data_IF_525286491914
#
_entry.id   IF_525286491914
#
_cell.length_a   1.000
_cell.length_b   1.000
_cell.length_c   1.000
_cell.angle_alpha   90.00
_cell.angle_beta   90.00
_cell.angle_gamma   90.00
#
_symmetry.space_group_name_H-M   'P 1'
#
loop_
_entity.id
_entity.type
_entity.pdbx_description
1 polymer ?
#
# COMPACT_ATOMS: atom_id res chain seq x y z
N UNK A 1 -35.52 30.76 11.81
CA UNK A 1 -35.65 31.80 12.64
C UNK A 1 -35.54 30.87 14.00
N UNK A 2 -35.48 30.27 14.41
CA UNK A 2 -36.13 29.50 16.40
C UNK A 2 -36.57 30.74 17.12
N UNK A 3 -37.68 30.71 17.03
CA UNK A 3 -38.27 31.66 17.93
C UNK A 3 -37.95 31.75 19.14
N UNK A 4 -36.78 33.07 19.67
CA UNK A 4 -36.09 32.97 21.23
C UNK A 4 -37.19 32.76 22.19
N UNK A 5 -38.39 32.80 21.86
CA UNK A 5 -39.36 32.95 23.38
C UNK A 5 -39.69 30.96 23.39
N UNK A 6 -39.57 30.20 22.39
CA UNK A 6 -39.55 28.45 22.66
C UNK A 6 -38.00 28.48 23.50
N UNK A 7 -37.05 29.10 23.65
CA UNK A 7 -35.77 28.38 23.41
C UNK A 7 -35.56 29.20 24.94
N UNK A 8 -36.24 30.16 25.67
CA UNK A 8 -36.58 30.87 26.88
C UNK A 8 -36.79 29.76 27.60
N UNK A 9 -38.50 29.61 26.98
CA UNK A 9 -39.49 28.19 28.27
C UNK A 9 -38.70 26.94 28.26
N UNK A 10 -37.80 26.38 26.65
CA UNK A 10 -36.84 25.13 26.95
C UNK A 10 -36.07 25.02 27.99
N UNK A 11 -35.55 26.17 28.30
CA UNK A 11 -33.93 26.29 29.22
C UNK A 11 -34.79 26.25 30.18
N UNK A 12 -35.64 27.50 30.53
CA UNK A 12 -36.42 27.26 32.02
C UNK A 12 -37.04 26.06 32.66
N UNK A 13 -37.69 25.16 31.67
CA UNK A 13 -37.85 23.79 32.25
C UNK A 13 -36.88 22.89 32.23
N UNK A 14 -35.73 23.03 31.67
CA UNK A 14 -35.00 21.94 31.59
C UNK A 14 -33.83 22.44 33.20
N UNK A 15 -34.08 23.76 33.60
CA UNK A 15 -33.21 24.09 34.54
C UNK A 15 -34.06 24.00 36.09
N UNK A 16 -35.39 24.07 35.43
CA UNK A 16 -36.11 24.02 36.60
C UNK A 16 -36.01 23.35 37.90
N UNK A 17 -35.57 23.74 39.05
CA UNK A 17 -35.39 23.38 40.38
C UNK A 17 -37.32 22.60 40.93
N UNK A 18 -38.00 22.34 40.45
CA UNK A 18 -39.15 21.89 41.29
C UNK A 18 -39.21 20.70 41.49
N UNK A 19 -39.79 20.39 42.68
CA UNK A 19 -39.57 19.53 43.37
C UNK A 19 -40.95 17.89 43.16
N UNK A 20 -41.23 17.88 42.20
CA UNK A 20 -42.19 16.97 41.54
C UNK A 20 -41.42 16.40 40.19
N UNK A 21 -40.27 15.73 40.26
CA UNK A 21 -39.20 15.46 40.24
C UNK A 21 -38.98 14.85 39.21
N UNK A 22 -39.84 13.23 39.03
CA UNK A 22 -39.31 12.27 38.24
C UNK A 22 -39.34 12.29 36.65
N UNK A 23 -39.72 13.43 36.28
CA UNK A 23 -40.01 13.51 35.19
C UNK A 23 -39.08 14.62 34.32
N UNK A 24 -38.68 15.49 35.17
CA UNK A 24 -37.49 16.29 35.10
C UNK A 24 -36.20 15.35 34.60
N UNK A 25 -35.68 14.55 35.59
CA UNK A 25 -35.02 13.53 36.07
C UNK A 25 -35.41 12.76 34.74
N UNK A 26 -35.59 12.10 34.45
CA UNK A 26 -36.23 11.22 32.65
C UNK A 26 -35.62 12.33 31.94
N UNK A 27 -36.25 13.47 31.59
CA UNK A 27 -35.66 14.47 30.61
C UNK A 27 -34.11 14.78 30.63
N UNK A 28 -33.53 15.21 31.35
CA UNK A 28 -32.16 15.07 32.18
C UNK A 28 -31.30 13.49 31.55
N UNK A 29 -32.09 12.93 31.83
CA UNK A 29 -31.35 11.56 31.36
C UNK A 29 -31.53 11.25 29.88
N UNK A 30 -32.36 11.44 29.01
CA UNK A 30 -32.80 11.32 27.73
C UNK A 30 -32.08 12.72 26.87
N UNK A 31 -31.81 13.76 27.45
CA UNK A 31 -30.59 14.40 26.94
C UNK A 31 -29.03 13.80 26.90
N UNK A 32 -28.65 13.84 28.00
CA UNK A 32 -27.79 12.90 28.37
C UNK A 32 -27.20 11.95 27.15
N UNK A 33 -28.39 11.00 27.16
CA UNK A 33 -28.68 9.70 26.27
C UNK A 33 -28.06 10.15 24.67
N UNK A 34 -28.46 11.18 24.59
CA UNK A 34 -28.64 11.89 22.84
C UNK A 34 -27.40 12.33 22.54
N UNK A 35 -26.32 13.14 23.88
CA UNK A 35 -24.97 13.79 23.71
C UNK A 35 -24.13 12.44 23.68
N UNK A 36 -24.93 11.14 24.18
CA UNK A 36 -23.73 10.14 24.51
C UNK A 36 -23.57 9.60 23.12
N UNK A 37 -24.89 9.59 22.30
CA UNK A 37 -25.47 8.78 21.25
C UNK A 37 -24.31 9.53 19.94
N UNK A 38 -24.59 10.61 20.17
CA UNK A 38 -23.93 12.23 19.04
C UNK A 38 -22.89 11.64 19.41
N UNK A 39 -21.93 12.22 20.39
CA UNK A 39 -20.72 11.60 20.66
C UNK A 39 -19.58 10.49 20.23
N UNK A 40 -20.49 9.41 20.12
CA UNK A 40 -20.02 7.80 20.14
C UNK A 40 -20.35 8.38 18.28
N UNK A 41 -20.84 8.53 17.88
CA UNK A 41 -21.23 8.40 16.10
C UNK A 41 -19.96 9.51 15.42
N UNK A 42 -19.84 10.23 16.31
CA UNK A 42 -19.08 11.18 15.95
C UNK A 42 -17.30 10.53 15.88
N UNK A 43 -17.14 10.18 17.06
CA UNK A 43 -15.95 9.07 17.39
C UNK A 43 -15.99 8.04 16.14
N UNK A 44 -16.99 7.04 16.08
CA UNK A 44 -16.69 6.34 15.22
C UNK A 44 -16.22 6.79 14.00
N UNK A 45 -17.65 7.88 13.32
CA UNK A 45 -17.19 8.55 11.45
C UNK A 45 -15.71 8.87 11.91
N UNK A 46 -15.42 9.52 13.26
CA UNK A 46 -13.73 10.49 12.97
C UNK A 46 -12.83 9.33 12.89
N UNK A 47 -13.37 8.21 13.39
CA UNK A 47 -12.41 6.75 13.36
C UNK A 47 -11.80 6.04 12.06
N UNK A 48 -13.09 6.14 11.37
CA UNK A 48 -13.31 5.70 10.04
C UNK A 48 -12.43 6.60 9.01
N UNK A 49 -12.86 7.78 9.27
CA UNK A 49 -12.26 9.22 8.24
C UNK A 49 -10.71 8.57 8.39
N UNK A 50 -10.17 8.41 9.12
CA UNK A 50 -8.46 8.21 9.94
C UNK A 50 -8.47 6.94 8.83
N UNK A 51 -8.61 6.13 9.53
CA UNK A 51 -8.46 4.96 8.83
C UNK A 51 -8.37 4.48 7.48
N UNK A 52 -9.63 5.09 6.83
CA UNK A 52 -9.82 5.26 5.31
C UNK A 52 -8.32 6.00 4.54
N UNK A 53 -7.96 7.27 5.35
CA UNK A 53 -6.76 8.32 5.33
C UNK A 53 -5.71 7.53 4.94
N UNK A 54 -5.24 6.98 6.37
CA UNK A 54 -3.83 6.29 6.31
C UNK A 54 -3.93 5.12 5.39
N UNK A 55 -5.26 4.43 5.43
CA UNK A 55 -4.77 2.97 3.95
C UNK A 55 -4.98 3.70 2.95
N UNK A 56 -5.21 4.92 2.23
CA UNK A 56 -5.06 5.24 1.28
C UNK A 56 -3.58 5.69 0.80
N UNK A 57 -3.06 5.95 1.92
CA UNK A 57 -1.86 6.64 1.72
C UNK A 57 -0.69 5.80 1.93
N UNK A 58 -1.08 4.32 2.35
CA UNK A 58 -0.15 3.54 1.67
C UNK A 58 -0.49 2.51 0.33
N UNK A 59 -1.63 2.80 0.10
CA UNK A 59 -1.76 2.45 -1.03
C UNK A 59 -1.31 3.05 -2.23
N UNK A 60 -1.50 4.46 -2.29
CA UNK A 60 -1.33 5.52 -3.26
C UNK A 60 0.38 5.28 -3.39
N UNK A 61 1.17 5.04 -2.25
CA UNK A 61 2.79 5.34 -2.95
C UNK A 61 3.61 4.22 -3.85
N UNK A 62 2.81 3.35 -4.01
CA UNK A 62 3.30 1.81 -4.97
C UNK A 62 2.26 1.40 -5.85
N UNK A 63 0.99 1.78 -5.47
CA UNK A 63 0.81 1.26 -6.30
C UNK A 63 -0.22 2.33 -7.41
N UNK A 64 -0.46 1.97 -9.12
CA UNK A 64 -0.45 3.14 -9.89
C UNK A 64 -2.36 2.98 -9.43
N UNK A 65 -2.73 3.94 -10.15
CA UNK A 65 -4.11 4.35 -10.51
C UNK A 65 -4.82 3.54 -11.28
N UNK A 66 -4.45 3.09 -11.79
CA UNK A 66 -4.65 1.47 -13.10
C UNK A 66 -3.63 1.04 -13.41
N UNK A 67 -4.00 -0.71 -13.24
CA UNK A 67 -3.04 -1.63 -13.68
C UNK A 67 -3.95 -2.63 -14.52
N UNK A 68 -3.52 -2.64 -15.96
CA UNK A 68 -4.20 -3.51 -17.10
C UNK A 68 -3.14 -5.13 -16.81
N UNK A 69 -4.26 -6.22 -16.27
CA UNK A 69 -4.06 -7.31 -16.30
C UNK A 69 -4.81 -8.50 -17.41
N UNK A 70 -3.83 -9.73 -17.94
CA UNK A 70 -4.24 -10.47 -18.61
C UNK A 70 -5.94 -10.93 -18.19
N UNK A 71 -6.41 -10.98 -19.67
CA UNK A 71 -7.97 -11.94 -19.39
C UNK A 71 -7.83 -13.38 -19.14
N UNK A 72 -6.71 -13.79 -19.63
CA UNK A 72 -6.02 -15.31 -19.90
C UNK A 72 -5.05 -15.07 -19.65
N UNK A 73 -4.18 -16.21 -18.93
CA UNK A 73 -2.85 -16.25 -18.68
C UNK A 73 -2.06 -15.45 -17.67
N UNK A 74 -0.88 -15.25 -17.62
CA UNK A 74 -0.73 -14.74 -16.89
C UNK A 74 0.34 -13.48 -16.93
N UNK A 75 0.70 -13.74 -18.21
CA UNK A 75 1.70 -12.46 -19.06
C UNK A 75 0.77 -12.05 -20.58
N UNK A 76 1.19 -11.11 -20.70
CA UNK A 76 0.74 -10.57 -22.55
C UNK A 76 1.62 -9.49 -22.54
N UNK A 77 2.22 -9.95 -23.86
CA UNK A 77 3.36 -9.10 -24.98
C UNK A 77 2.44 -7.66 -25.45
N UNK A 78 2.86 -6.75 -25.06
CA UNK A 78 2.68 -5.39 -25.37
C UNK A 78 3.43 -5.20 -26.59
N UNK A 79 3.27 -4.48 -28.38
CA UNK A 79 3.97 -3.99 -28.33
C UNK A 79 3.99 -2.72 -28.18
N UNK A 80 4.93 -1.72 -28.74
CA UNK A 80 5.64 -0.45 -28.09
C UNK A 80 4.47 0.36 -28.68
N UNK A 81 3.63 0.52 -29.87
CA UNK A 81 2.81 1.33 -30.53
C UNK A 81 1.32 0.84 -29.32
N UNK A 82 1.13 0.16 -28.63
CA UNK A 82 0.13 -0.20 -28.13
C UNK A 82 0.24 1.27 -26.21
N UNK A 83 1.56 1.03 -25.98
CA UNK A 83 2.30 1.86 -23.96
C UNK A 83 2.26 3.38 -24.98
N UNK A 84 2.46 3.81 -26.43
CA UNK A 84 2.02 4.54 -26.88
C UNK A 84 1.37 5.05 -27.03
N UNK A 85 -0.03 4.81 -27.59
CA UNK A 85 -1.36 4.92 -27.57
C UNK A 85 -2.22 5.09 -26.05
N UNK A 86 -1.63 4.21 -25.01
CA UNK A 86 -1.98 4.40 -23.73
C UNK A 86 -1.50 5.39 -23.53
N UNK A 87 0.12 6.05 -23.63
CA UNK A 87 0.15 7.40 -22.69
C UNK A 87 -0.28 8.41 -23.13
N UNK A 88 -0.64 8.46 -25.08
CA UNK A 88 -1.59 9.49 -25.72
C UNK A 88 -2.82 9.51 -24.88
N UNK A 89 -3.33 8.82 -24.17
CA UNK A 89 -4.75 9.00 -23.61
C UNK A 89 -4.92 10.14 -22.66
N UNK A 90 -5.78 11.49 -23.19
CA UNK A 90 -5.63 12.18 -22.15
C UNK A 90 -6.21 12.20 -20.36
N UNK A 91 -5.53 12.78 -19.75
CA UNK A 91 -5.27 12.15 -18.11
C UNK A 91 -4.37 11.16 -17.94
N UNK A 92 -3.93 10.78 -18.79
CA UNK A 92 -2.84 9.47 -18.39
C UNK A 92 -1.31 10.28 -18.05
N UNK A 93 -0.70 10.47 -16.90
CA UNK A 93 0.14 10.78 -16.79
C UNK A 93 1.79 10.21 -17.56
N UNK A 94 2.03 8.97 -16.86
CA UNK A 94 2.90 7.86 -17.27
C UNK A 94 2.18 6.38 -17.53
N UNK A 95 3.03 5.69 -18.31
CA UNK A 95 2.64 4.45 -19.06
C UNK A 95 3.25 3.53 -18.18
N UNK A 96 3.63 2.48 -17.61
CA UNK A 96 5.06 1.51 -17.70
C UNK A 96 4.55 -0.11 -17.71
N UNK A 97 5.61 -0.34 -18.06
CA UNK A 97 5.70 -2.09 -17.59
C UNK A 97 6.09 -2.55 -16.06
N UNK A 98 5.50 -3.23 -16.20
CA UNK A 98 5.67 -3.77 -14.96
C UNK A 98 5.82 -5.68 -14.92
N UNK A 99 6.60 -6.45 -14.93
CA UNK A 99 6.72 -8.01 -14.51
C UNK A 99 6.29 -8.36 -13.22
N UNK A 100 5.77 -8.76 -12.53
CA UNK A 100 5.09 -9.40 -11.06
C UNK A 100 5.55 -10.96 -11.28
N UNK A 101 6.39 -11.40 -10.31
CA UNK A 101 7.05 -12.71 -10.57
C UNK A 101 7.11 -13.04 -8.85
N UNK A 102 6.20 -14.22 -8.58
CA UNK A 102 6.86 -14.83 -7.00
C UNK A 102 7.84 -15.60 -7.44
N UNK A 103 9.31 -15.54 -6.84
CA UNK A 103 10.15 -15.86 -6.64
C UNK A 103 10.79 -16.54 -5.21
N UNK A 104 11.61 -17.39 -5.40
CA UNK A 104 12.21 -17.66 -3.65
C UNK A 104 13.78 -16.79 -3.76
N UNK A 105 13.84 -15.78 -2.84
CA UNK A 105 14.91 -15.31 -3.01
C UNK A 105 15.88 -15.83 -1.98
N UNK A 106 17.03 -16.00 -2.28
CA UNK A 106 17.93 -16.78 -1.21
C UNK A 106 19.24 -15.84 -1.28
N UNK A 107 20.22 -16.01 -0.08
CA UNK A 107 21.37 -15.93 0.38
C UNK A 107 21.87 -16.80 0.45
N UNK A 108 23.51 -16.98 1.20
CA UNK A 108 24.03 -18.33 1.72
C UNK A 108 23.62 -18.65 2.67
N UNK A 109 23.13 -18.06 3.88
CA UNK A 109 22.70 -18.46 4.89
C UNK A 109 21.18 -18.41 4.95
N UNK A 110 20.19 -17.68 4.48
CA UNK A 110 18.81 -17.59 4.71
C UNK A 110 17.90 -17.12 3.44
N UNK A 111 16.81 -17.69 3.08
CA UNK A 111 15.52 -17.92 1.77
C UNK A 111 14.59 -17.46 2.41
N UNK A 112 13.65 -16.02 1.48
CA UNK A 112 12.11 -16.00 1.66
C UNK A 112 11.61 -15.85 0.34
N UNK A 113 10.19 -16.06 0.47
CA UNK A 113 9.53 -16.35 -0.74
C UNK A 113 8.75 -15.13 -0.51
N UNK A 114 9.00 -14.36 -2.19
CA UNK A 114 9.17 -12.63 -2.12
C UNK A 114 8.07 -12.56 -3.34
N UNK A 115 7.64 -11.43 -3.63
CA UNK A 115 7.73 -11.02 -5.05
C UNK A 115 7.89 -10.04 -5.71
N UNK A 116 8.77 -10.51 -6.98
CA UNK A 116 10.12 -9.87 -7.62
C UNK A 116 8.77 -8.58 -8.70
N UNK A 117 9.40 -7.38 -8.63
CA UNK A 117 8.66 -6.56 -9.25
C UNK A 117 9.97 -6.10 -10.19
N UNK A 118 9.78 -6.94 -11.49
CA UNK A 118 10.63 -5.97 -12.57
C UNK A 118 9.89 -4.71 -13.14
N UNK A 119 10.45 -3.72 -13.42
CA UNK A 119 9.93 -2.55 -13.53
C UNK A 119 10.92 -1.84 -14.97
N UNK A 120 10.15 -0.90 -15.66
CA UNK A 120 11.02 -0.27 -16.76
C UNK A 120 11.39 1.18 -16.72
N UNK A 121 11.94 1.72 -17.20
CA UNK A 121 12.44 3.11 -16.95
C UNK A 121 11.54 4.13 -16.64
N UNK A 122 10.34 4.34 -17.02
CA UNK A 122 9.34 5.18 -17.17
C UNK A 122 8.72 4.81 -15.80
N UNK A 123 8.77 3.65 -15.07
CA UNK A 123 7.92 3.24 -14.06
C UNK A 123 7.94 4.41 -12.66
N UNK A 124 6.71 4.61 -12.33
CA UNK A 124 6.60 5.94 -11.38
C UNK A 124 7.43 6.08 -9.99
N UNK A 125 7.99 4.53 -9.71
CA UNK A 125 8.53 4.43 -8.22
C UNK A 125 9.95 4.56 -8.63
N UNK A 126 10.47 4.73 -9.77
CA UNK A 126 11.56 5.28 -9.40
C UNK A 126 12.32 6.66 -9.26
N UNK A 127 11.22 7.28 -8.63
CA UNK A 127 11.46 8.96 -8.52
C UNK A 127 11.61 8.70 -6.82
N UNK A 128 10.29 8.09 -6.32
CA UNK A 128 9.81 7.64 -5.11
C UNK A 128 10.55 6.81 -4.34
N UNK A 129 11.44 5.63 -4.77
CA UNK A 129 11.82 5.11 -3.58
C UNK A 129 13.57 5.55 -4.01
N UNK A 130 14.09 6.66 -4.18
CA UNK A 130 14.98 7.01 -3.14
C UNK A 130 14.88 7.96 -2.85
N UNK A 131 13.30 8.72 -2.26
CA UNK A 131 13.07 9.44 -1.32
C UNK A 131 12.52 8.44 -0.39
N UNK A 132 12.20 7.20 -0.15
CA UNK A 132 11.76 5.87 0.76
C UNK A 132 13.36 5.51 1.10
N UNK A 133 14.34 5.13 0.55
CA UNK A 133 15.38 4.40 0.65
C UNK A 133 16.04 5.05 2.28
N UNK A 134 16.61 3.49 2.69
CA UNK A 134 17.43 4.03 3.99
C UNK A 134 18.62 3.71 3.99
N UNK A 135 18.86 3.29 3.06
CA UNK A 135 20.65 2.54 2.85
C UNK A 135 20.46 2.45 0.70
N UNK A 136 21.37 2.43 0.17
CA UNK A 136 21.93 2.83 -0.55
C UNK A 136 21.10 3.77 -1.47
N UNK A 137 21.35 3.81 -2.81
CA UNK A 137 20.55 4.81 -4.24
C UNK A 137 19.77 3.55 -5.20
N UNK A 138 18.64 3.98 -5.25
CA UNK A 138 18.43 3.25 -6.45
C UNK A 138 18.61 3.53 -7.48
N UNK A 139 19.19 2.89 -8.64
CA UNK A 139 19.66 3.05 -9.96
C UNK A 139 19.30 1.72 -10.92
N UNK A 140 18.45 2.06 -11.84
CA UNK A 140 17.80 1.21 -12.88
C UNK A 140 18.46 0.86 -14.16
N UNK A 141 19.71 1.20 -14.15
CA UNK A 141 20.55 1.18 -15.38
C UNK A 141 21.32 0.39 -15.41
N UNK A 142 21.03 -0.75 -14.66
CA UNK A 142 21.97 -1.72 -14.14
C UNK A 142 20.99 -2.71 -13.48
N UNK A 143 20.65 -4.13 -14.90
CA UNK A 143 19.73 -4.64 -14.50
C UNK A 143 20.02 -6.03 -13.94
N UNK A 144 21.14 -5.96 -13.11
CA UNK A 144 21.23 -7.22 -12.12
C UNK A 144 21.50 -6.72 -10.89
N UNK A 145 20.90 -5.11 -10.63
CA UNK A 145 20.40 -4.73 -9.60
C UNK A 145 19.30 -4.99 -9.10
N UNK A 146 18.79 -5.10 -7.69
CA UNK A 146 17.93 -5.77 -6.76
C UNK A 146 17.60 -3.69 -5.63
N UNK A 147 16.57 -3.51 -4.83
CA UNK A 147 15.96 -3.17 -4.10
C UNK A 147 15.29 -3.52 -3.09
N UNK A 148 15.48 -3.67 -1.87
CA UNK A 148 14.55 -4.69 -0.95
C UNK A 148 13.88 -3.82 -0.60
N UNK A 149 12.81 -4.30 -0.02
CA UNK A 149 11.84 -3.76 1.13
C UNK A 149 12.65 -4.09 2.53
N UNK A 150 12.59 -3.46 3.44
CA UNK A 150 13.11 -3.57 4.98
C UNK A 150 12.98 -5.24 5.67
N UNK A 151 11.68 -5.56 5.49
CA UNK A 151 11.54 -6.51 5.87
C UNK A 151 12.33 -7.91 5.39
N UNK A 152 12.22 -7.62 4.17
CA UNK A 152 12.68 -9.00 3.32
C UNK A 152 14.53 -8.92 3.60
N UNK A 153 15.12 -7.97 3.60
CA UNK A 153 16.52 -7.65 4.07
C UNK A 153 16.59 -8.17 5.67
N UNK A 154 15.77 -7.65 6.43
CA UNK A 154 15.76 -8.43 7.87
C UNK A 154 15.44 -9.85 7.96
N UNK A 155 14.66 -10.84 7.35
CA UNK A 155 14.67 -11.93 7.00
C UNK A 155 15.41 -12.39 6.11
N UNK A 156 16.01 -11.81 4.90
CA UNK A 156 17.37 -12.25 4.82
C UNK A 156 18.86 -12.02 5.74
N UNK A 157 18.52 -11.39 6.81
CA UNK A 157 19.81 -11.03 7.55
C UNK A 157 20.87 -10.21 6.52
N UNK A 158 20.40 -9.12 6.14
CA UNK A 158 21.10 -8.67 5.21
C UNK A 158 21.85 -7.66 5.61
N UNK A 159 23.46 -7.67 5.58
CA UNK A 159 23.92 -6.73 6.42
C UNK A 159 24.34 -5.85 4.76
N UNK A 160 24.69 -4.40 4.27
CA UNK A 160 24.93 -3.80 3.30
C UNK A 160 25.95 -3.96 3.44
N UNK A 161 27.42 -4.54 2.60
CA UNK A 161 28.56 -4.73 2.21
C UNK A 161 29.11 -4.73 0.93
N UNK A 162 29.73 -4.85 0.38
CA UNK A 162 29.76 -4.37 -1.02
C UNK A 162 30.21 -5.40 -1.86
N UNK A 163 29.55 -6.90 -1.14
CA UNK A 163 29.73 -8.00 -1.95
C UNK A 163 28.59 -9.19 -1.68
N UNK A 164 27.36 -8.37 -1.24
CA UNK A 164 26.19 -8.88 -1.10
C UNK A 164 25.46 -8.94 -2.53
N UNK A 165 25.66 -10.71 -2.64
CA UNK A 165 24.27 -11.05 -3.71
C UNK A 165 23.52 -11.88 -3.85
N UNK A 166 22.03 -12.00 -4.26
CA UNK A 166 21.20 -12.98 -3.77
C UNK A 166 20.76 -13.35 -4.77
N UNK A 167 20.36 -15.00 -5.06
CA UNK A 167 19.66 -15.60 -5.89
C UNK A 167 18.31 -15.79 -6.04
N UNK A 168 17.56 -15.32 -6.92
CA UNK A 168 16.30 -15.56 -7.59
C UNK A 168 15.94 -16.47 -7.89
N UNK A 169 15.27 -17.41 -7.50
CA UNK A 169 15.17 -19.04 -8.27
C UNK A 169 13.85 -18.78 -8.47
N UNK A 170 12.76 -19.50 -9.87
CA UNK A 170 11.81 -19.24 -10.19
C UNK A 170 11.42 -21.06 -10.67
N UNK A 171 10.43 -21.80 -10.81
CA UNK A 171 10.25 -22.79 -11.74
C UNK A 171 10.18 -22.50 -13.02
N UNK A 172 11.27 -23.47 -13.88
CA UNK A 172 11.19 -22.93 -15.46
C UNK A 172 9.84 -23.73 -15.79
N UNK A 173 9.58 -22.83 -16.75
CA UNK A 173 8.65 -22.53 -17.81
C UNK A 173 8.48 -23.77 -18.75
N UNK A 174 10.11 -23.77 -19.30
CA UNK A 174 10.28 -25.14 -20.59
C UNK A 174 10.01 -26.47 -20.25
N UNK A 175 9.42 -26.91 -21.11
CA UNK A 175 8.96 -28.01 -20.85
C UNK A 175 10.07 -29.06 -20.16
N UNK A 176 9.57 -29.61 -19.48
CA UNK A 176 10.57 -31.08 -19.00
C UNK A 176 11.23 -32.09 -20.26
N UNK A 177 12.28 -31.52 -21.10
CA UNK A 177 12.97 -32.42 -21.74
C UNK A 177 13.64 -33.44 -21.43
N UNK A 178 13.96 -34.53 -21.53
CA UNK A 178 14.56 -35.37 -20.51
C UNK A 178 16.19 -35.22 -20.60
N UNK A 179 16.53 -34.63 -21.15
CA UNK A 179 17.94 -33.50 -20.75
C UNK A 179 17.98 -32.65 -20.28
N UNK A 180 16.93 -31.64 -19.59
CA UNK A 180 17.59 -30.75 -19.08
C UNK A 180 17.09 -30.88 -17.53
N UNK A 181 18.03 -30.87 -16.55
CA UNK A 181 17.82 -31.76 -15.55
C UNK A 181 17.48 -30.64 -14.43
N UNK A 182 17.60 -29.17 -14.78
CA UNK A 182 17.17 -28.04 -13.41
C UNK A 182 15.39 -27.54 -13.98
N UNK A 183 14.73 -28.20 -12.98
CA UNK A 183 13.39 -27.20 -13.29
C UNK A 183 13.02 -25.93 -12.62
N UNK A 184 14.41 -25.54 -12.40
CA UNK A 184 14.63 -23.60 -11.88
C UNK A 184 15.27 -23.25 -12.58
N UNK A 185 14.47 -22.33 -12.71
CA UNK A 185 15.95 -20.72 -13.42
C UNK A 185 15.78 -19.88 -12.23
N UNK A 186 17.27 -19.98 -12.31
CA UNK A 186 18.33 -18.63 -11.60
C UNK A 186 18.83 -17.45 -11.87
N UNK A 187 18.67 -16.33 -11.47
CA UNK A 187 19.19 -15.12 -11.70
C UNK A 187 19.74 -14.50 -10.38
N UNK A 188 21.12 -13.61 -10.82
CA UNK A 188 21.60 -13.52 -8.97
C UNK A 188 21.70 -11.53 -9.36
N UNK A 189 21.56 -11.31 -8.45
CA UNK A 189 21.36 -10.19 -8.26
C UNK A 189 22.22 -9.43 -7.01
N UNK A 190 22.85 -8.11 -6.95
CA UNK A 190 23.49 -7.49 -6.59
C UNK A 190 22.48 -6.44 -5.78
N UNK A 191 22.61 -6.38 -4.27
CA UNK A 191 21.53 -5.68 -3.85
C UNK A 191 22.58 -4.41 -3.21
N UNK A 192 21.47 -3.22 -4.45
CA UNK A 192 21.87 -1.98 -4.35
C UNK A 192 21.87 -0.97 -3.54
N UNK A 193 20.25 -1.35 -2.51
CA UNK A 193 19.53 -0.63 -1.70
C UNK A 193 18.67 -1.46 -0.59
N UNK A 194 18.85 -0.52 0.14
CA UNK A 194 16.77 -1.03 1.20
C UNK A 194 15.68 0.06 1.59
N UNK A 195 14.93 -0.13 1.22
CA UNK A 195 13.78 0.92 0.95
C UNK A 195 12.29 0.15 2.08
N UNK A 196 12.03 1.18 3.13
CA UNK A 196 11.18 1.47 3.56
C UNK A 196 9.73 2.05 3.45
N UNK A 197 8.65 1.60 3.82
CA UNK A 197 7.53 2.43 3.49
C UNK A 197 6.96 2.72 4.76
N UNK A 198 7.49 4.29 5.32
CA UNK A 198 7.13 4.82 6.62
C UNK A 198 5.36 4.59 6.57
N UNK A 199 4.77 4.18 7.95
CA UNK A 199 3.60 3.86 8.01
C UNK A 199 3.56 4.40 9.79
#
# INVERSE_FOLDING_TARGET
MFNSFVFKIARRYFFARSAKTIVNRINRFAFIMIIISACSLLVVLSAFSGLKDFGLMYTNSFDPDFKVIPKVGKYFVLDSSAIENVSSISGTSNASLVLEEKVLLANSLNSSSIILKGVDSNHFLNQQLNDLSLVGVYDIRDKDNIFLGASIASDLDVVLSEDFSVKATVPSLNNFSLFNLSPFSSLFFEIQGIYQISG
#
